data_IF_030777198760
#
_entry.id   IF_030777198760
#
_cell.length_a   1.000
_cell.length_b   1.000
_cell.length_c   1.000
_cell.angle_alpha   90.00
_cell.angle_beta   90.00
_cell.angle_gamma   90.00
#
_symmetry.space_group_name_H-M   'P 1'
#
loop_
_entity.id
_entity.type
_entity.pdbx_description
1 polymer ?
#
# COMPACT_ATOMS: atom_id res chain seq x y z
N UNK A 1 -10.09 22.01 -23.72
CA UNK A 1 -10.31 21.53 -22.61
C UNK A 1 -9.74 20.45 -22.40
N UNK A 2 -9.24 19.92 -21.34
CA UNK A 2 -8.73 18.18 -21.33
C UNK A 2 -9.93 17.79 -21.45
N UNK A 3 -10.13 16.65 -21.80
CA UNK A 3 -11.17 15.62 -21.99
C UNK A 3 -11.22 15.00 -20.45
N UNK A 4 -12.36 14.50 -19.63
CA UNK A 4 -12.48 14.50 -18.39
C UNK A 4 -11.89 12.79 -18.09
N UNK A 5 -11.39 12.08 -17.33
CA UNK A 5 -11.45 10.66 -17.86
C UNK A 5 -12.88 10.14 -17.38
N UNK A 6 -12.97 8.90 -18.03
CA UNK A 6 -13.90 7.63 -17.58
C UNK A 6 -12.87 6.83 -16.64
N UNK A 7 -13.18 6.54 -15.80
CA UNK A 7 -12.75 5.69 -14.61
C UNK A 7 -13.31 4.85 -14.51
N UNK A 8 -12.34 3.24 -13.77
CA UNK A 8 -13.39 2.33 -12.73
C UNK A 8 -12.63 2.14 -12.03
N UNK A 9 -13.28 1.39 -10.71
CA UNK A 9 -12.22 1.09 -9.61
C UNK A 9 -12.72 -0.47 -9.14
N UNK A 10 -11.77 -1.40 -9.82
CA UNK A 10 -11.96 -2.79 -9.46
C UNK A 10 -11.92 -3.19 -7.83
N UNK A 11 -12.67 -3.87 -7.07
CA UNK A 11 -12.53 -3.96 -5.75
C UNK A 11 -12.99 -2.78 -4.90
N UNK A 12 -13.82 -2.10 -5.81
CA UNK A 12 -14.38 -0.79 -5.08
C UNK A 12 -15.11 -0.90 -3.51
N UNK A 13 -15.82 -2.29 -2.81
CA UNK A 13 -15.97 -3.05 -1.77
C UNK A 13 -14.74 -3.20 -0.59
N UNK A 14 -13.79 -3.37 -1.23
CA UNK A 14 -12.84 -3.81 -0.10
C UNK A 14 -11.96 -2.47 0.86
N UNK A 15 -10.91 -2.61 1.44
CA UNK A 15 -10.22 -1.91 1.83
C UNK A 15 -9.62 -0.73 1.37
N UNK A 16 -9.03 -1.01 0.14
CA UNK A 16 -8.09 -0.16 -0.96
C UNK A 16 -8.93 0.43 -1.68
N UNK A 17 -10.09 0.43 -2.57
CA UNK A 17 -11.10 0.80 -3.03
C UNK A 17 -12.36 1.89 -2.03
N UNK A 18 -12.17 1.53 -1.22
CA UNK A 18 -12.86 2.69 -0.19
C UNK A 18 -11.95 3.59 0.06
N UNK A 19 -10.48 3.38 0.10
CA UNK A 19 -9.35 4.49 -0.17
C UNK A 19 -9.54 5.27 -1.53
N UNK A 20 -9.83 4.21 -2.14
CA UNK A 20 -9.52 5.21 -3.42
C UNK A 20 -10.96 6.38 -3.72
N UNK A 21 -11.92 5.57 -3.44
CA UNK A 21 -13.33 6.47 -3.17
C UNK A 21 -13.24 8.08 -2.47
N UNK A 22 -12.66 7.52 -1.09
CA UNK A 22 -12.64 8.78 0.01
C UNK A 22 -11.53 9.66 -0.63
N UNK A 23 -10.14 9.65 -1.69
CA UNK A 23 -9.19 10.02 -1.92
C UNK A 23 -10.38 10.86 -3.59
N UNK A 24 -10.91 10.42 -4.03
CA UNK A 24 -11.76 11.30 -5.28
C UNK A 24 -12.36 12.84 -4.82
N UNK A 25 -13.03 12.33 -3.35
CA UNK A 25 -13.93 13.51 -2.77
C UNK A 25 -12.55 14.59 -1.88
N UNK A 26 -11.62 13.43 -1.33
CA UNK A 26 -10.98 15.01 -0.50
C UNK A 26 -10.01 15.60 -1.51
N UNK A 27 -9.42 14.79 -2.71
CA UNK A 27 -8.68 15.58 -4.02
C UNK A 27 -9.87 16.40 -4.90
N UNK A 28 -10.89 16.09 -4.69
CA UNK A 28 -11.85 16.81 -5.28
C UNK A 28 -11.59 16.36 -7.19
N UNK A 29 -11.35 15.28 -7.14
CA UNK A 29 -10.88 14.41 -8.57
C UNK A 29 -12.26 14.49 -9.32
N UNK A 30 -11.65 14.93 -10.63
CA UNK A 30 -12.80 15.00 -11.76
C UNK A 30 -12.77 13.96 -12.73
N UNK A 31 -13.84 13.45 -12.94
CA UNK A 31 -13.83 12.33 -14.02
C UNK A 31 -15.61 12.85 -14.88
N UNK A 32 -15.14 11.78 -15.85
CA UNK A 32 -16.63 12.27 -16.60
C UNK A 32 -17.55 10.88 -16.60
N UNK A 33 -17.04 10.06 -15.86
CA UNK A 33 -18.19 8.69 -15.28
C UNK A 33 -17.22 8.05 -14.34
N UNK A 34 -17.71 7.44 -13.84
CA UNK A 34 -17.19 6.24 -12.69
C UNK A 34 -18.02 4.82 -12.66
N UNK A 35 -17.07 3.96 -12.97
CA UNK A 35 -17.41 2.26 -12.70
C UNK A 35 -17.04 1.64 -11.13
N UNK A 36 -17.67 1.09 -10.46
CA UNK A 36 -17.18 0.55 -9.06
C UNK A 36 -17.46 -0.97 -9.08
N UNK A 37 -16.28 -1.82 -9.72
CA UNK A 37 -16.44 -3.20 -9.80
C UNK A 37 -15.66 -4.11 -8.63
N UNK A 38 -17.11 -4.76 -8.87
CA UNK A 38 -16.44 -5.88 -7.23
C UNK A 38 -16.59 -7.70 -8.20
N UNK A 39 -16.56 -7.89 -6.87
CA UNK A 39 -17.19 -9.71 -7.34
C UNK A 39 -18.87 -9.69 -7.25
N UNK A 40 -19.25 -10.95 -7.95
CA UNK A 40 -20.43 -11.23 -8.11
C UNK A 40 -21.24 -10.88 -6.84
N UNK A 41 -20.30 -11.41 -5.26
CA UNK A 41 -20.96 -11.45 -4.14
C UNK A 41 -21.37 -9.81 -3.54
N UNK A 42 -20.78 -8.99 -4.15
CA UNK A 42 -21.03 -7.41 -3.86
C UNK A 42 -21.80 -6.68 -4.78
N UNK A 43 -22.14 -7.17 -6.22
CA UNK A 43 -22.73 -6.62 -7.13
C UNK A 43 -24.23 -6.44 -6.38
N UNK A 44 -24.63 -4.89 -7.11
CA UNK A 44 -25.92 -4.71 -6.72
C UNK A 44 -25.80 -3.95 -5.33
N UNK A 45 -24.87 -3.48 -4.89
CA UNK A 45 -24.43 -2.94 -3.21
C UNK A 45 -24.26 -1.49 -3.87
N UNK A 46 -24.79 -0.19 -2.88
CA UNK A 46 -24.42 1.08 -3.65
C UNK A 46 -23.53 1.78 -2.35
N UNK A 47 -22.85 2.49 -3.19
CA UNK A 47 -21.93 3.59 -2.75
C UNK A 47 -22.21 5.20 -3.05
N UNK A 48 -21.90 6.00 -1.64
CA UNK A 48 -22.11 7.68 -2.12
C UNK A 48 -20.08 7.52 -2.88
N UNK A 49 -20.36 8.51 -3.60
CA UNK A 49 -18.79 8.92 -4.18
C UNK A 49 -19.35 10.06 -4.74
N UNK A 50 -18.38 11.40 -3.90
CA UNK A 50 -18.38 12.74 -4.28
C UNK A 50 -20.01 13.37 -4.09
N UNK A 51 -21.29 12.61 -3.42
CA UNK A 51 -22.60 13.12 -3.23
C UNK A 51 -23.27 12.43 -4.24
N UNK A 52 -22.66 11.23 -5.40
CA UNK A 52 -23.67 10.55 -5.97
C UNK A 52 -23.83 9.24 -5.11
N UNK A 53 -25.20 8.60 -5.68
CA UNK A 53 -24.75 6.96 -5.48
C UNK A 53 -24.32 6.19 -6.58
N UNK A 54 -23.76 5.41 -6.44
CA UNK A 54 -23.41 4.56 -7.69
C UNK A 54 -23.62 3.17 -7.21
N UNK A 55 -23.74 2.24 -8.33
CA UNK A 55 -24.63 0.52 -7.82
C UNK A 55 -22.76 0.01 -8.33
N UNK A 56 -22.57 -0.93 -7.48
CA UNK A 56 -21.47 -1.42 -7.75
C UNK A 56 -22.27 -2.69 -8.75
N UNK A 57 -20.76 -2.96 -9.56
CA UNK A 57 -20.87 -4.15 -10.72
C UNK A 57 -20.71 -4.66 -10.49
N UNK A 58 -20.98 -6.42 -11.36
CA UNK A 58 -19.73 -7.63 -11.38
C UNK A 58 -18.74 -7.25 -12.26
N UNK A 59 -17.82 -7.45 -11.32
CA UNK A 59 -15.96 -7.10 -12.62
C UNK A 59 -16.46 -8.33 -13.95
N UNK A 60 -16.01 -8.08 -14.87
CA UNK A 60 -16.46 -9.00 -16.01
C UNK A 60 -15.05 -8.10 -16.59
N UNK A 61 -14.85 -8.80 -17.92
CA UNK A 61 -13.67 -8.12 -19.45
C UNK A 61 -14.27 -6.89 -19.87
N UNK A 62 -15.90 -7.10 -20.02
CA UNK A 62 -16.35 -5.66 -20.67
C UNK A 62 -16.64 -4.86 -19.62
N UNK A 63 -16.42 -4.64 -18.77
CA UNK A 63 -16.73 -3.84 -17.92
C UNK A 63 -15.90 -2.75 -17.94
N UNK A 64 -14.41 -3.18 -18.62
CA UNK A 64 -13.94 -1.92 -19.01
C UNK A 64 -13.80 -1.48 -21.09
N UNK A 65 -15.09 -1.57 -20.75
CA UNK A 65 -15.11 -0.76 -22.42
C UNK A 65 -15.32 0.56 -21.96
N UNK A 66 -14.91 1.40 -23.00
CA UNK A 66 -14.96 2.89 -22.58
C UNK A 66 -14.30 3.48 -21.36
N UNK A 67 -13.43 2.68 -20.61
CA UNK A 67 -12.13 3.24 -19.54
C UNK A 67 -11.22 3.97 -20.11
N UNK A 68 -10.81 5.10 -19.66
CA UNK A 68 -9.85 5.84 -19.73
C UNK A 68 -9.19 5.41 -18.83
N UNK A 69 -9.20 4.94 -17.68
CA UNK A 69 -8.35 4.48 -16.23
C UNK A 69 -9.17 3.82 -15.54
N UNK A 70 -7.87 2.35 -15.01
CA UNK A 70 -8.72 1.67 -14.15
C UNK A 70 -7.93 1.32 -13.02
N UNK A 71 -8.50 1.92 -11.68
CA UNK A 71 -7.68 1.35 -10.57
C UNK A 71 -8.11 0.07 -10.11
N UNK A 72 -6.87 -0.96 -9.31
CA UNK A 72 -7.19 -1.94 -9.48
C UNK A 72 -6.70 -2.17 -7.50
N UNK A 73 -7.80 -2.89 -6.85
CA UNK A 73 -7.40 -3.42 -5.91
C UNK A 73 -8.06 -4.91 -5.86
N UNK A 74 -7.66 -5.23 -7.27
CA UNK A 74 -8.61 -6.68 -6.94
C UNK A 74 -7.36 -8.00 -6.83
N UNK A 75 -6.45 -7.85 -5.74
CA UNK A 75 -5.58 -8.45 -5.63
C UNK A 75 -5.63 -9.83 -6.97
N UNK A 76 -6.00 -11.26 -6.51
CA UNK A 76 -5.31 -12.12 -8.02
C UNK A 76 -6.34 -12.31 -8.99
N UNK A 77 -7.38 -11.60 -8.95
CA UNK A 77 -8.44 -11.05 -9.94
C UNK A 77 -7.17 -10.20 -11.16
N UNK A 78 -6.88 -9.11 -10.64
CA UNK A 78 -5.47 -8.17 -11.64
C UNK A 78 -5.03 -8.78 -12.52
N UNK A 79 -4.86 -10.12 -12.30
CA UNK A 79 -3.68 -11.20 -13.21
C UNK A 79 -4.81 -11.17 -14.56
N UNK A 80 -5.70 -11.51 -14.84
CA UNK A 80 -6.62 -12.26 -15.30
C UNK A 80 -7.38 -10.36 -16.20
N UNK A 81 -7.79 -9.81 -15.26
CA UNK A 81 -9.05 -8.21 -15.56
C UNK A 81 -7.52 -7.25 -16.35
N UNK A 82 -6.64 -6.85 -15.66
CA UNK A 82 -5.88 -5.73 -16.14
C UNK A 82 -5.47 -6.21 -17.75
N UNK A 83 -5.31 -7.22 -18.17
CA UNK A 83 -4.90 -7.34 -19.67
C UNK A 83 -6.00 -6.95 -20.19
N UNK A 84 -7.26 -7.64 -20.19
CA UNK A 84 -8.78 -7.40 -20.70
C UNK A 84 -8.79 -5.85 -20.43
N UNK A 85 -8.44 -5.27 -19.08
CA UNK A 85 -8.62 -4.02 -19.47
C UNK A 85 -8.02 -2.91 -20.36
N UNK A 86 -6.37 -3.21 -20.73
CA UNK A 86 -5.71 -2.81 -21.59
C UNK A 86 -5.99 -3.61 -23.03
N UNK A 87 -6.61 -4.01 -23.20
CA UNK A 87 -6.75 -4.65 -24.24
C UNK A 87 -8.12 -3.27 -25.11
N UNK A 88 -8.51 -3.00 -24.18
CA UNK A 88 -10.29 -2.27 -24.45
C UNK A 88 -9.95 -0.82 -24.27
N UNK A 89 -8.36 -0.10 -24.15
CA UNK A 89 -7.65 0.68 -24.47
C UNK A 89 -7.44 1.56 -22.95
N UNK A 90 -8.07 1.12 -21.76
CA UNK A 90 -7.86 1.73 -20.24
C UNK A 90 -6.25 1.54 -20.37
N UNK A 91 -5.74 2.80 -19.44
CA UNK A 91 -4.32 2.68 -18.28
C UNK A 91 -5.06 1.68 -17.15
N UNK A 92 -4.14 0.95 -16.90
CA UNK A 92 -4.03 0.69 -15.62
C UNK A 92 -3.85 0.80 -14.32
N UNK A 93 -4.21 0.99 -13.34
CA UNK A 93 -2.99 1.50 -12.21
C UNK A 93 -3.27 0.24 -10.94
N UNK A 94 -2.75 -0.84 -10.99
CA UNK A 94 -2.59 -1.92 -9.98
C UNK A 94 -1.68 -1.55 -8.75
N UNK A 95 -2.63 -1.77 -7.76
CA UNK A 95 -2.16 -2.34 -6.09
C UNK A 95 -1.74 -3.36 -5.89
N UNK A 96 -2.21 -4.58 -6.84
CA UNK A 96 -1.95 -6.00 -6.18
C UNK A 96 -0.50 -6.11 -6.30
N UNK A 97 -0.05 -7.33 -6.20
CA UNK A 97 1.09 -7.67 -6.57
C UNK A 97 1.85 -8.71 -7.68
N UNK A 98 0.45 -8.69 -8.73
CA UNK A 98 0.24 -9.04 -10.14
C UNK A 98 1.45 -9.15 -10.36
N UNK A 99 1.64 -7.27 -11.09
CA UNK A 99 2.82 -6.84 -11.93
C UNK A 99 3.84 -6.27 -11.33
N UNK A 100 4.11 -6.28 -10.00
CA UNK A 100 5.21 -5.80 -9.73
C UNK A 100 6.50 -5.92 -9.89
N UNK A 101 6.60 -6.96 -9.67
CA UNK A 101 7.81 -7.45 -10.50
C UNK A 101 8.02 -8.18 -12.18
N UNK A 102 7.09 -7.97 -13.19
CA UNK A 102 7.40 -7.87 -14.03
C UNK A 102 8.45 -6.72 -14.88
N UNK A 103 9.23 -7.22 -15.67
CA UNK A 103 10.18 -6.25 -16.07
C UNK A 103 9.36 -5.44 -17.22
N UNK A 104 7.98 -5.56 -17.93
CA UNK A 104 7.29 -5.01 -18.60
C UNK A 104 6.85 -4.13 -18.12
N UNK A 105 6.64 -4.00 -16.77
CA UNK A 105 5.52 -3.33 -16.30
C UNK A 105 6.15 -2.10 -14.99
N UNK A 106 6.39 -0.58 -15.14
CA UNK A 106 7.25 -0.23 -14.42
C UNK A 106 6.15 -0.31 -12.73
N UNK A 107 7.15 -0.20 -11.92
CA UNK A 107 6.82 -0.04 -10.56
C UNK A 107 7.15 1.07 -10.29
N UNK A 108 6.03 2.07 -9.81
CA UNK A 108 6.12 3.47 -9.48
C UNK A 108 5.50 3.85 -8.54
N UNK A 109 6.53 4.96 -7.81
CA UNK A 109 6.08 5.86 -6.43
C UNK A 109 6.50 7.29 -7.29
N UNK A 110 5.35 8.41 -7.39
CA UNK A 110 5.27 8.79 -7.98
C UNK A 110 6.66 10.52 -7.74
N UNK A 111 6.67 10.37 -6.45
CA UNK A 111 7.55 11.28 -5.98
C UNK A 111 9.52 10.82 -6.34
N UNK A 112 9.31 9.21 -6.31
CA UNK A 112 10.78 9.21 -6.27
C UNK A 112 11.14 8.95 -7.48
N UNK A 113 10.31 8.07 -8.80
CA UNK A 113 10.74 7.40 -10.40
C UNK A 113 9.52 7.88 -11.04
N UNK A 114 8.79 9.38 -11.06
CA UNK A 114 8.11 9.57 -11.84
C UNK A 114 8.01 9.68 -13.58
N UNK A 115 9.64 9.62 -14.10
CA UNK A 115 9.81 9.42 -15.32
C UNK A 115 9.71 7.82 -16.01
N UNK A 116 9.65 6.65 -14.83
CA UNK A 116 9.61 5.57 -15.70
C UNK A 116 7.80 5.20 -15.78
N UNK A 117 7.37 6.22 -15.74
CA UNK A 117 5.63 5.65 -16.10
C UNK A 117 5.55 5.66 -17.32
N UNK A 118 6.56 6.66 -18.28
CA UNK A 118 6.80 6.55 -19.74
C UNK A 118 6.81 5.23 -20.46
N UNK A 119 7.56 4.37 -19.54
CA UNK A 119 7.94 3.26 -20.00
C UNK A 119 6.78 2.23 -20.15
N UNK A 120 5.16 2.12 -19.35
CA UNK A 120 4.04 1.50 -19.45
C UNK A 120 3.81 1.30 -20.41
N UNK A 121 2.94 -0.09 -20.52
CA UNK A 121 2.46 -0.86 -21.73
C UNK A 121 0.85 -1.10 -21.68
N UNK A 122 0.73 -0.03 -20.73
CA UNK A 122 -0.76 -0.12 -20.44
C UNK A 122 -1.14 -0.37 -19.03
N UNK A 123 -0.29 -1.06 -18.16
CA UNK A 123 -0.36 -1.69 -16.97
C UNK A 123 0.99 -0.62 -15.97
N UNK A 124 0.78 -0.49 -14.67
CA UNK A 124 1.38 0.98 -13.93
C UNK A 124 1.10 0.13 -12.75
N UNK A 125 1.88 -0.78 -12.12
CA UNK A 125 1.98 -1.09 -10.81
C UNK A 125 2.37 -0.02 -9.57
N UNK A 126 1.66 -0.20 -8.69
CA UNK A 126 1.69 0.55 -7.24
C UNK A 126 2.81 -0.28 -6.61
N UNK A 127 3.93 0.12 -5.71
CA UNK A 127 4.26 -0.92 -4.84
C UNK A 127 3.79 -1.21 -3.85
N UNK A 128 4.56 -2.28 -2.88
CA UNK A 128 4.10 -2.48 -1.19
C UNK A 128 4.04 -1.35 -0.05
N UNK A 129 3.13 -1.57 0.46
CA UNK A 129 2.99 -0.28 1.69
C UNK A 129 4.06 0.18 2.84
N UNK A 130 5.22 -1.12 2.84
CA UNK A 130 5.86 -0.53 3.31
C UNK A 130 7.40 -0.39 2.51
N UNK A 131 7.30 -0.73 1.16
CA UNK A 131 8.19 -0.20 0.62
C UNK A 131 8.48 1.29 0.03
N UNK A 132 6.94 1.75 0.07
CA UNK A 132 6.75 3.26 0.10
C UNK A 132 6.96 4.07 1.00
N UNK A 133 6.49 3.55 2.00
CA UNK A 133 7.27 4.10 3.49
C UNK A 133 8.66 4.51 3.54
N UNK A 134 9.03 3.34 3.49
CA UNK A 134 10.49 3.10 3.54
C UNK A 134 11.41 3.89 2.57
N UNK A 135 10.88 3.70 1.56
CA UNK A 135 11.55 4.89 0.13
C UNK A 135 11.32 5.97 0.18
N UNK A 136 9.99 6.62 0.73
CA UNK A 136 9.58 7.70 0.73
C UNK A 136 10.85 8.51 2.06
N UNK A 137 11.00 7.75 2.76
CA UNK A 137 11.86 8.45 4.14
C UNK A 137 13.38 8.28 3.76
N UNK A 138 14.08 6.84 2.82
CA UNK A 138 15.32 6.97 2.25
C UNK A 138 15.83 7.70 0.79
N UNK A 139 14.88 8.50 0.05
CA UNK A 139 14.73 9.08 -1.25
C UNK A 139 15.94 9.95 -1.00
N UNK A 140 15.32 11.11 -0.13
CA UNK A 140 16.25 12.20 -0.06
C UNK A 140 17.57 11.72 0.52
N UNK A 141 17.37 10.94 1.34
CA UNK A 141 18.98 10.66 1.74
C UNK A 141 19.58 10.15 0.36
N UNK A 142 19.22 8.93 -0.23
CA UNK A 142 19.93 8.62 -1.32
C UNK A 142 20.35 9.31 -2.25
N UNK A 143 19.55 10.62 -2.35
CA UNK A 143 20.15 11.63 -3.03
C UNK A 143 21.25 12.84 -2.88
N UNK A 144 21.03 12.89 -1.83
CA UNK A 144 22.33 13.00 -1.08
C UNK A 144 24.04 12.49 -1.43
N UNK A 145 23.48 10.88 -0.87
CA UNK A 145 24.31 10.07 -1.23
C UNK A 145 24.04 8.64 -1.40
N UNK A 146 24.65 7.72 -2.16
CA UNK A 146 23.90 6.70 -2.76
C UNK A 146 24.55 5.22 -1.15
N UNK A 147 23.35 4.65 -1.36
CA UNK A 147 22.79 3.82 0.28
C UNK A 147 23.71 2.63 -0.12
N UNK A 148 24.33 2.04 0.91
CA UNK A 148 24.73 0.59 0.59
C UNK A 148 24.06 -0.37 1.60
N UNK A 149 23.86 -0.15 2.40
CA UNK A 149 22.30 -1.01 3.98
C UNK A 149 21.44 -0.48 4.25
N UNK A 150 20.33 -1.55 4.19
CA UNK A 150 19.59 -0.80 4.97
C UNK A 150 19.02 -1.70 6.16
N UNK A 151 18.76 -1.51 7.25
CA UNK A 151 18.11 -2.27 8.50
C UNK A 151 16.81 -1.95 8.75
N UNK A 152 15.71 -2.29 8.46
CA UNK A 152 14.25 -2.23 8.39
C UNK A 152 13.42 -2.88 9.37
N UNK A 153 12.92 -2.48 10.72
CA UNK A 153 11.40 -2.90 11.33
C UNK A 153 10.10 -2.44 10.82
N UNK A 154 9.39 -3.17 10.50
CA UNK A 154 7.99 -2.38 10.34
C UNK A 154 7.09 -2.74 11.62
N UNK A 155 6.42 -1.95 11.59
CA UNK A 155 5.57 -1.88 12.56
C UNK A 155 3.99 -2.02 11.54
N UNK A 156 3.59 -3.05 11.72
CA UNK A 156 2.60 -2.82 10.14
C UNK A 156 0.79 -3.54 10.75
N UNK A 157 0.20 -2.41 10.62
CA UNK A 157 -1.65 -1.79 10.92
C UNK A 157 -2.20 -3.29 10.30
N UNK A 158 -2.90 -4.02 11.07
CA UNK A 158 -4.22 -5.02 10.67
C UNK A 158 -4.56 -4.83 8.87
N UNK A 159 -5.36 -3.34 8.86
CA UNK A 159 -5.77 -3.39 7.65
C UNK A 159 -4.76 -3.48 6.24
N UNK A 160 -3.60 -4.04 6.17
CA UNK A 160 -2.57 -4.35 5.50
C UNK A 160 -2.85 -6.08 5.38
N UNK A 161 -4.30 -6.75 5.96
CA UNK A 161 -4.97 -8.06 5.62
C UNK A 161 -6.13 -7.55 5.41
N UNK A 162 -6.24 -6.28 4.84
CA UNK A 162 -7.84 -5.88 4.45
C UNK A 162 -9.26 -5.70 5.74
N UNK A 163 -9.85 -5.83 5.36
CA UNK A 163 -11.39 -5.61 6.02
C UNK A 163 -11.08 -6.95 7.36
N UNK A 164 -11.01 -7.80 6.56
CA UNK A 164 -10.71 -8.92 7.67
C UNK A 164 -9.87 -9.25 8.65
N UNK A 165 -8.57 -8.59 8.45
CA UNK A 165 -7.52 -8.64 9.07
C UNK A 165 -8.26 -7.37 10.65
N UNK A 166 -8.76 -6.08 9.98
CA UNK A 166 -9.57 -5.03 10.75
C UNK A 166 -10.78 -5.95 11.91
N UNK A 167 -11.75 -6.42 11.18
CA UNK A 167 -12.58 -6.93 11.92
C UNK A 167 -12.28 -7.92 12.90
N UNK A 168 -10.51 -9.12 12.65
CA UNK A 168 -10.45 -10.38 13.50
C UNK A 168 -10.20 -9.12 14.83
N UNK A 169 -9.05 -8.22 14.76
CA UNK A 169 -8.82 -7.43 15.74
C UNK A 169 -10.07 -6.86 16.92
N UNK A 170 -10.98 -6.34 16.24
CA UNK A 170 -12.35 -5.41 17.14
C UNK A 170 -12.77 -6.77 17.39
N UNK A 171 -13.01 -8.04 16.99
CA UNK A 171 -13.57 -9.24 17.70
C UNK A 171 -12.49 -9.61 18.65
N UNK A 172 -11.04 -9.96 18.33
CA UNK A 172 -10.16 -10.26 19.10
C UNK A 172 -10.55 -9.49 20.91
N UNK A 173 -10.61 -7.88 20.61
CA UNK A 173 -10.57 -7.16 21.69
C UNK A 173 -11.83 -6.85 22.44
N UNK A 174 -13.11 -6.96 22.21
CA UNK A 174 -14.23 -7.26 22.64
C UNK A 174 -14.15 -8.98 22.98
N UNK A 175 -13.79 -9.89 22.93
CA UNK A 175 -13.74 -11.14 23.44
C UNK A 175 -12.91 -11.03 24.21
N UNK A 176 -11.72 -10.43 24.76
CA UNK A 176 -10.61 -10.34 25.41
C UNK A 176 -11.55 -9.26 27.10
N UNK A 177 -11.85 -8.39 26.60
CA UNK A 177 -12.44 -7.35 27.16
C UNK A 177 -14.13 -7.98 28.10
N UNK A 178 -14.42 -9.41 27.30
CA UNK A 178 -15.54 -10.25 27.82
C UNK A 178 -15.27 -11.37 29.24
N UNK A 179 -13.95 -11.62 28.74
CA UNK A 179 -13.25 -12.44 28.70
C UNK A 179 -13.48 -14.08 28.15
N UNK A 180 -13.70 -14.08 26.93
CA UNK A 180 -14.18 -15.04 26.30
C UNK A 180 -12.78 -15.42 25.20
N UNK A 181 -12.68 -16.31 24.86
CA UNK A 181 -11.55 -17.05 23.98
C UNK A 181 -12.06 -16.81 22.73
N UNK A 182 -11.10 -16.16 22.02
CA UNK A 182 -11.35 -15.55 20.20
C UNK A 182 -10.39 -16.74 19.44
N UNK A 183 -10.52 -17.23 18.71
CA UNK A 183 -10.18 -17.66 17.62
C UNK A 183 -9.77 -17.12 16.77
N UNK A 184 -8.66 -17.12 16.62
CA UNK A 184 -8.08 -16.52 15.37
C UNK A 184 -7.75 -17.17 13.73
N UNK A 185 -8.56 -16.29 13.01
CA UNK A 185 -8.46 -17.00 11.48
C UNK A 185 -7.78 -16.23 10.37
N UNK A 186 -7.46 -15.11 10.50
CA UNK A 186 -6.80 -14.56 9.73
C UNK A 186 -5.77 -14.31 9.77
N UNK A 187 -4.83 -14.13 11.00
CA UNK A 187 -3.17 -13.65 10.74
C UNK A 187 -2.62 -14.51 11.23
N UNK A 188 -1.03 -14.86 10.81
CA UNK A 188 -0.23 -13.62 10.00
C UNK A 188 -0.91 -13.86 8.48
N UNK A 189 -1.79 -15.22 7.88
CA UNK A 189 -2.25 -14.89 6.48
C UNK A 189 -3.33 -15.75 6.67
N UNK A 190 -4.43 -15.39 5.68
CA UNK A 190 -5.72 -16.44 5.92
C UNK A 190 -5.37 -17.53 5.19
N UNK A 191 -3.70 -17.57 4.81
CA UNK A 191 -3.63 -19.14 3.64
C UNK A 191 -3.18 -20.18 4.81
N UNK A 192 -2.66 -20.16 5.99
CA UNK A 192 -1.78 -20.23 6.60
C UNK A 192 -2.97 -21.35 7.50
N UNK A 193 -2.42 -22.62 7.86
CA UNK A 193 -2.70 -23.69 8.62
C UNK A 193 -3.10 -22.77 10.21
N UNK A 194 -2.12 -22.56 10.30
CA UNK A 194 -1.98 -21.81 11.82
C UNK A 194 -2.48 -20.44 12.27
N UNK A 195 -3.05 -19.56 13.12
CA UNK A 195 -3.37 -18.34 12.93
C UNK A 195 -2.77 -18.29 14.69
N UNK A 196 -2.41 -16.63 14.66
CA UNK A 196 -2.65 -15.69 16.11
C UNK A 196 -3.13 -14.88 16.66
N UNK A 197 -3.35 -14.64 17.61
CA UNK A 197 -4.04 -13.54 18.07
C UNK A 197 -3.22 -12.29 18.36
N UNK A 198 -3.92 -11.13 17.84
CA UNK A 198 -3.09 -9.83 17.02
C UNK A 198 -3.46 -9.18 18.92
N UNK A 199 -4.35 -9.02 19.20
CA UNK A 199 -4.90 -8.28 20.23
C UNK A 199 -3.80 -8.65 20.88
N UNK A 200 -3.55 -7.33 22.37
CA UNK A 200 -2.57 -7.50 23.14
C UNK A 200 -0.89 -8.10 22.19
N UNK A 201 -0.60 -8.11 21.19
CA UNK A 201 0.24 -8.86 21.05
C UNK A 201 0.99 -8.87 19.92
N UNK A 202 2.24 -9.13 19.28
CA UNK A 202 2.67 -8.66 17.91
C UNK A 202 3.41 -10.09 17.31
N UNK A 203 2.83 -10.06 15.81
CA UNK A 203 3.28 -11.10 15.18
C UNK A 203 4.41 -10.62 14.54
N UNK A 204 5.75 -11.48 14.16
CA UNK A 204 6.69 -11.10 13.69
C UNK A 204 6.59 -12.17 12.30
N UNK A 205 5.56 -11.94 11.62
CA UNK A 205 5.40 -12.73 10.54
C UNK A 205 4.30 -11.89 9.97
N UNK A 206 4.39 -11.61 8.75
CA UNK A 206 3.51 -10.84 7.53
C UNK A 206 3.58 -12.15 6.46
N UNK A 207 2.62 -12.60 6.04
CA UNK A 207 2.24 -13.33 4.72
C UNK A 207 3.51 -14.66 4.74
N UNK A 208 3.72 -15.83 4.12
CA UNK A 208 4.45 -16.78 4.50
C UNK A 208 5.86 -16.54 4.70
N UNK A 209 6.83 -17.69 4.58
CA UNK A 209 8.07 -17.81 4.94
C UNK A 209 8.43 -18.49 3.32
N UNK A 210 9.75 -17.84 2.79
CA UNK A 210 9.91 -18.44 1.68
C UNK A 210 11.16 -19.38 1.96
N UNK A 211 11.95 -19.91 1.09
CA UNK A 211 12.96 -20.91 1.09
C UNK A 211 14.14 -20.13 1.80
N UNK A 212 14.11 -18.92 1.65
CA UNK A 212 15.38 -18.23 2.38
C UNK A 212 15.54 -17.88 3.93
N UNK A 213 14.11 -18.20 4.66
CA UNK A 213 13.50 -17.99 5.93
C UNK A 213 13.23 -16.63 6.56
N UNK A 214 13.26 -16.04 5.23
CA UNK A 214 12.43 -14.70 5.13
C UNK A 214 10.67 -14.55 4.31
N UNK A 215 10.20 -13.72 5.24
CA UNK A 215 8.75 -13.73 4.59
C UNK A 215 8.46 -13.68 3.81
N UNK A 216 7.28 -13.44 2.56
CA UNK A 216 7.48 -12.90 1.26
C UNK A 216 7.04 -11.37 1.34
N UNK A 217 6.61 -11.12 2.37
CA UNK A 217 6.56 -9.61 2.69
C UNK A 217 7.47 -8.64 2.78
N UNK A 218 8.64 -8.90 3.63
CA UNK A 218 9.98 -8.85 3.71
C UNK A 218 10.60 -9.12 2.08
N UNK A 219 10.75 -9.65 1.59
CA UNK A 219 11.22 -10.03 0.38
C UNK A 219 10.52 -8.67 -0.79
N UNK A 220 9.20 -8.77 -0.82
CA UNK A 220 8.96 -7.28 -1.46
C UNK A 220 9.24 -5.97 -0.89
N UNK A 221 9.94 -5.73 0.14
CA UNK A 221 10.85 -4.50 0.80
C UNK A 221 12.14 -4.44 -0.24
N UNK A 222 12.73 -5.48 -0.12
CA UNK A 222 13.90 -5.70 -1.14
C UNK A 222 13.89 -5.80 -2.43
N UNK A 223 13.15 -6.29 -2.97
CA UNK A 223 12.85 -6.36 -4.62
C UNK A 223 12.31 -5.27 -5.17
N UNK A 224 11.26 -5.03 -4.36
CA UNK A 224 10.80 -3.51 -5.05
C UNK A 224 11.87 -2.06 -4.76
N UNK A 225 12.75 -2.40 -3.63
CA UNK A 225 13.31 -0.92 -3.53
C UNK A 225 14.45 -1.02 -4.68
N UNK A 226 15.12 -2.43 -5.23
CA UNK A 226 15.77 -2.35 -6.10
C UNK A 226 15.16 -2.07 -7.50
N UNK A 227 14.29 -2.43 -7.70
CA UNK A 227 13.56 -1.96 -9.36
C UNK A 227 12.97 -0.26 -8.86
N UNK A 228 12.75 0.03 -7.72
CA UNK A 228 12.32 1.30 -7.85
C UNK A 228 13.48 2.23 -8.17
N UNK A 229 14.57 2.11 -6.76
CA UNK A 229 15.84 3.15 -7.22
C UNK A 229 16.56 2.56 -8.83
N UNK A 230 16.59 1.45 -9.09
CA UNK A 230 17.09 0.94 -10.41
C UNK A 230 18.84 0.96 -9.91
N UNK A 231 18.52 0.13 -8.49
CA UNK A 231 20.25 -0.26 -7.45
C UNK A 231 20.22 -1.27 -6.85
N UNK A 232 20.55 -2.30 -7.60
CA UNK A 232 20.74 -3.47 -7.01
C UNK A 232 21.69 -4.15 -5.89
N UNK A 233 22.87 -2.91 -5.76
CA UNK A 233 24.11 -3.44 -4.79
C UNK A 233 23.40 -3.06 -3.47
N UNK A 234 22.29 -2.29 -3.14
CA UNK A 234 21.63 -1.91 -1.61
C UNK A 234 21.43 -3.23 -0.87
N UNK A 235 22.49 -2.99 0.16
CA UNK A 235 22.00 -5.02 1.16
C UNK A 235 20.59 -4.05 1.74
N UNK A 236 19.41 -4.91 1.73
CA UNK A 236 18.37 -4.57 2.91
C UNK A 236 18.06 -6.04 3.55
N UNK A 237 18.12 -5.42 5.13
CA UNK A 237 17.25 -6.66 5.68
C UNK A 237 16.30 -6.14 6.26
N UNK A 238 15.10 -6.43 5.97
CA UNK A 238 13.74 -6.89 6.60
C UNK A 238 13.17 -7.10 7.68
N UNK A 239 12.43 -6.39 8.75
CA UNK A 239 11.84 -7.42 9.35
C UNK A 239 10.75 -6.65 9.54
N UNK A 240 9.32 -8.42 9.09
CA UNK A 240 7.84 -7.60 9.17
C UNK A 240 6.99 -7.56 10.21
N UNK A 241 6.65 -6.89 11.15
CA UNK A 241 6.13 -7.15 12.17
C UNK A 241 4.16 -6.50 12.50
N UNK A 242 3.37 -7.60 12.71
CA UNK A 242 2.22 -7.43 12.94
C UNK A 242 1.70 -6.54 13.88
N UNK A 243 1.26 -5.71 13.73
CA UNK A 243 0.89 -4.67 15.67
C UNK A 243 -0.69 -4.45 15.55
N UNK A 244 -1.12 -4.53 16.54
CA UNK A 244 -2.88 -4.58 17.57
C UNK A 244 -2.90 -2.75 16.51
N UNK A 245 -2.71 -2.10 15.76
CA UNK A 245 -3.20 -0.79 15.13
C UNK A 245 -3.66 -0.95 14.25
N UNK A 246 -5.35 -0.50 14.03
CA UNK A 246 -6.42 -0.39 12.26
C UNK A 246 -5.52 -0.38 11.33
N UNK A 247 -5.26 1.14 10.80
CA UNK A 247 -4.64 1.62 10.50
C UNK A 247 -3.31 2.09 10.45
N UNK A 248 -2.87 2.73 9.37
CA UNK A 248 -1.07 3.27 9.13
C UNK A 248 0.14 2.19 9.51
N UNK A 249 1.15 2.50 9.24
CA UNK A 249 2.30 1.76 9.22
C UNK A 249 3.18 2.20 10.60
N UNK A 250 3.97 1.51 10.90
CA UNK A 250 5.06 2.67 11.04
C UNK A 250 6.45 2.07 10.74
N UNK A 251 7.57 2.50 10.61
CA UNK A 251 9.33 1.50 10.71
C UNK A 251 10.19 2.57 11.04
N UNK A 252 10.88 1.34 11.70
CA UNK A 252 12.56 2.44 12.33
C UNK A 252 13.81 1.88 11.34
N UNK A 253 14.08 3.06 10.48
CA UNK A 253 14.81 2.82 9.79
C UNK A 253 16.31 3.14 10.37
N UNK A 254 17.42 2.39 10.17
CA UNK A 254 19.06 2.35 9.75
C UNK A 254 19.22 2.20 8.84
N UNK A 255 20.20 3.56 8.21
CA UNK A 255 21.14 3.88 7.04
C UNK A 255 22.34 3.70 6.74
N UNK A 256 22.93 2.89 6.46
CA UNK A 256 24.44 3.40 5.54
C UNK A 256 25.01 3.98 4.13
N UNK A 257 25.61 5.02 4.71
CA UNK A 257 25.45 6.04 3.03
C UNK A 257 27.30 5.82 2.79
N UNK A 258 27.36 5.72 1.52
CA UNK A 258 28.76 5.74 0.58
C UNK A 258 29.48 7.52 1.07
N UNK A 259 29.08 8.25 1.56
CA UNK A 259 29.57 9.23 1.95
C UNK A 259 29.21 9.43 3.95
N UNK A 260 29.82 9.76 4.76
CA UNK A 260 28.94 10.42 5.60
C UNK A 260 28.06 11.53 5.76
N UNK A 261 26.82 11.85 6.27
CA UNK A 261 25.90 12.91 6.13
C UNK A 261 25.90 12.99 7.56
N UNK A 262 25.47 14.79 7.25
CA UNK A 262 25.75 15.05 8.94
C UNK A 262 23.77 15.20 9.16
N UNK A 263 23.22 15.25 10.56
CA UNK A 263 21.99 15.19 10.54
C UNK A 263 21.43 16.36 10.01
N UNK A 264 21.82 17.53 9.78
CA UNK A 264 21.35 18.83 9.49
C UNK A 264 21.21 18.35 8.00
N UNK A 265 21.93 18.15 7.13
CA UNK A 265 21.80 17.77 5.74
C UNK A 265 20.79 16.96 5.65
N UNK A 266 20.64 15.88 6.37
CA UNK A 266 19.78 15.03 6.27
C UNK A 266 17.76 15.53 6.78
N UNK A 267 17.83 16.24 7.23
CA UNK A 267 17.20 16.94 8.19
C UNK A 267 16.13 18.01 7.04
N UNK A 268 17.49 18.71 6.49
CA UNK A 268 16.91 19.80 5.16
C UNK A 268 16.58 19.12 3.96
N UNK A 269 17.24 18.04 3.72
CA UNK A 269 16.41 17.74 2.30
C UNK A 269 15.33 16.61 2.67
N UNK A 270 15.24 16.02 4.19
CA UNK A 270 14.16 15.24 4.32
C UNK A 270 12.49 16.56 4.27
N UNK A 271 12.77 17.99 4.76
CA UNK A 271 12.17 19.24 4.51
C UNK A 271 11.66 19.39 3.51
N UNK A 272 12.29 19.18 2.27
CA UNK A 272 11.84 19.79 0.66
C UNK A 272 11.70 18.62 -0.23
N UNK A 273 11.35 17.55 0.66
CA UNK A 273 11.02 16.22 0.00
C UNK A 273 9.53 16.22 0.10
N UNK A 274 8.74 16.10 -1.41
CA UNK A 274 7.51 16.48 -1.77
C UNK A 274 7.08 15.09 -0.36
N UNK A 275 5.66 15.10 -0.13
CA UNK A 275 4.76 14.31 0.25
C UNK A 275 5.59 13.48 1.76
N UNK A 276 6.38 14.42 2.40
CA UNK A 276 7.38 13.81 3.62
C UNK A 276 7.10 15.47 4.85
N UNK A 277 6.50 14.69 5.69
CA UNK A 277 6.19 15.89 7.08
C UNK A 277 7.54 15.58 8.18
N UNK A 278 8.54 16.36 8.17
CA UNK A 278 9.87 15.88 9.10
C UNK A 278 9.09 16.52 10.31
N UNK A 279 8.41 15.78 11.56
CA UNK A 279 8.90 16.24 13.12
C UNK A 279 9.91 15.76 13.34
N UNK A 280 10.29 16.99 14.37
CA UNK A 280 11.75 16.91 14.83
C UNK A 280 11.23 15.78 16.68
N UNK A 281 11.69 14.97 16.92
CA UNK A 281 11.15 14.24 18.13
C UNK A 281 12.09 14.84 19.29
N UNK A 282 12.67 15.53 19.01
CA UNK A 282 13.84 16.06 20.33
C UNK A 282 12.18 16.50 21.48
N UNK A 283 11.52 16.86 21.14
CA UNK A 283 10.17 17.65 21.38
C UNK A 283 9.39 16.71 22.30
N UNK A 284 9.56 14.94 22.17
CA UNK A 284 9.33 14.11 22.55
C UNK A 284 8.67 14.37 23.90
N UNK A 285 7.93 15.11 24.80
CA UNK A 285 7.62 15.15 26.25
C UNK A 285 6.30 15.62 26.38
N UNK A 286 5.02 16.00 25.46
CA UNK A 286 3.89 16.44 25.92
C UNK A 286 3.24 16.07 24.97
N UNK A 287 2.99 15.68 23.81
CA UNK A 287 1.28 15.77 23.24
C UNK A 287 1.67 14.23 22.62
N UNK A 288 2.83 13.31 22.08
CA UNK A 288 2.95 12.74 21.37
C UNK A 288 1.32 11.29 21.04
N UNK A 289 0.89 11.64 22.53
CA UNK A 289 -0.50 10.79 22.51
C UNK A 289 -2.17 11.90 21.86
N UNK A 290 -1.83 13.02 21.90
CA UNK A 290 -2.80 13.99 21.48
C UNK A 290 -2.79 14.48 19.96
N UNK A 291 -1.63 13.58 19.67
CA UNK A 291 -1.33 13.99 17.86
C UNK A 291 -2.59 13.17 17.07
N UNK A 292 -2.76 12.09 18.06
CA UNK A 292 -3.69 11.09 17.28
C UNK A 292 -4.91 11.25 16.29
N UNK A 293 -5.28 12.68 16.58
CA UNK A 293 -6.15 13.46 15.34
C UNK A 293 -5.43 14.11 14.41
N UNK A 294 -4.32 13.90 14.04
CA UNK A 294 -3.53 14.38 12.70
C UNK A 294 -3.13 13.52 12.14
N UNK A 295 -4.43 12.37 11.33
CA UNK A 295 -4.34 11.84 10.47
C UNK A 295 -4.89 12.54 9.13
N UNK A 296 -3.97 13.33 8.30
CA UNK A 296 -4.14 14.48 7.34
C UNK A 296 -3.64 13.56 5.70
#
# INVERSE_FOLDING_TARGET
>A
MNKLPHVAVLGATGAVGQEFIRLFEERNFSFASLKLLASAKSAGKKLMVCGEEYTVEEAKPDSFKDIDIALFAGGKVSEVLAPEAVRRGAVVIDNSSAFRMDPQVPLIIPEINPEDIEKHRGIIANPNCSTIIMLMALKPIYDLSPIKRVIVSTYQAVSGAGKEGIDELYGETEAVSKGIVYEPKILPSASLPKHYPIAYNLIPQIDIFLDNEYTKEEMKMVNETHKILHDEDIAITPTAVRVPVIRSHAESIYVETAAPLSTKQIKEAMKSFPGVVLVDCLLYTSDAADDLTRVD
#
